data_IF_222926356511
#
_entry.id   IF_222926356511
#
_cell.length_a   1.000
_cell.length_b   1.000
_cell.length_c   1.000
_cell.angle_alpha   90.00
_cell.angle_beta   90.00
_cell.angle_gamma   90.00
#
_symmetry.space_group_name_H-M   'P 1'
#
loop_
_entity.id
_entity.type
_entity.pdbx_description
1 polymer ?
#
# COMPACT_ATOMS: atom_id res chain seq x y z
N UNK A 1 -1.44 19.32 19.45
CA UNK A 1 -2.13 19.10 20.61
C UNK A 1 -3.08 18.04 20.02
N UNK A 2 -3.52 16.97 20.76
CA UNK A 2 -4.58 15.66 20.52
C UNK A 2 -6.02 16.56 20.75
N UNK A 3 -6.57 17.54 21.06
CA UNK A 3 -7.75 18.13 21.26
C UNK A 3 -8.40 18.30 19.88
N UNK A 4 -7.54 18.44 18.66
CA UNK A 4 -7.86 18.38 17.77
C UNK A 4 -8.98 17.55 16.86
N UNK A 5 -8.71 16.11 17.36
CA UNK A 5 -9.15 15.36 16.82
C UNK A 5 -11.04 14.92 17.46
N UNK A 6 -10.93 15.34 17.97
CA UNK A 6 -12.17 15.47 18.66
C UNK A 6 -12.99 16.23 18.19
N UNK A 7 -13.07 17.16 17.59
CA UNK A 7 -14.33 18.56 17.22
C UNK A 7 -15.07 17.73 15.49
N UNK A 8 -14.70 17.09 15.28
CA UNK A 8 -14.85 16.14 13.76
C UNK A 8 -16.48 15.36 13.72
N UNK A 9 -16.91 14.95 15.03
CA UNK A 9 -18.17 14.17 15.12
C UNK A 9 -19.23 14.84 15.74
N UNK A 10 -19.54 16.10 15.72
CA UNK A 10 -20.73 16.82 15.85
C UNK A 10 -21.30 17.08 14.69
N UNK A 11 -22.22 16.57 13.32
CA UNK A 11 -23.06 17.39 12.26
C UNK A 11 -23.93 18.29 13.13
N UNK A 12 -23.98 19.22 12.22
CA UNK A 12 -25.16 20.14 12.18
C UNK A 12 -25.47 20.36 10.41
N UNK A 13 -26.48 20.44 10.21
CA UNK A 13 -26.76 21.24 8.20
C UNK A 13 -27.36 22.50 7.87
N UNK A 14 -27.61 22.35 6.87
CA UNK A 14 -28.33 22.96 5.88
C UNK A 14 -27.74 24.41 5.49
N UNK A 15 -28.04 24.87 4.18
CA UNK A 15 -28.07 26.34 3.85
C UNK A 15 -27.03 26.77 2.55
N UNK A 16 -27.07 27.42 1.74
CA UNK A 16 -28.12 27.29 0.36
C UNK A 16 -27.06 27.76 -0.82
N UNK A 17 -27.53 27.89 -1.58
CA UNK A 17 -27.71 28.19 -3.17
C UNK A 17 -26.83 29.63 -2.98
N UNK A 18 -26.13 29.69 -4.27
CA UNK A 18 -26.22 30.53 -5.50
C UNK A 18 -24.85 30.05 -6.60
N UNK A 19 -25.57 29.73 -7.90
CA UNK A 19 -25.55 29.94 -8.77
C UNK A 19 -24.66 31.43 -9.32
N UNK A 20 -23.79 31.40 -9.87
CA UNK A 20 -23.18 32.86 -10.93
C UNK A 20 -22.32 32.22 -11.88
N UNK A 21 -22.31 32.34 -13.25
CA UNK A 21 -21.84 32.07 -14.10
C UNK A 21 -21.51 33.32 -14.25
N UNK A 22 -19.70 33.54 -14.16
CA UNK A 22 -19.30 35.07 -15.13
C UNK A 22 -18.12 34.93 -15.86
N UNK A 23 -18.26 34.61 -17.26
CA UNK A 23 -17.48 34.85 -18.42
C UNK A 23 -16.85 35.89 -18.41
N UNK A 24 -16.11 36.05 -18.15
CA UNK A 24 -15.13 37.52 -18.66
C UNK A 24 -13.85 37.07 -19.31
N UNK A 25 -14.22 37.19 -21.28
CA UNK A 25 -13.23 37.87 -22.02
C UNK A 25 -12.63 39.02 -21.99
N UNK A 26 -11.31 39.22 -22.64
CA UNK A 26 -11.01 40.22 -22.71
C UNK A 26 -9.90 40.57 -22.35
N UNK A 27 -8.53 40.92 -22.63
CA UNK A 27 -7.82 41.52 -24.03
C UNK A 27 -6.65 41.80 -24.13
N UNK A 28 -5.77 41.49 -25.05
CA UNK A 28 -5.00 41.70 -26.03
C UNK A 28 -3.70 41.86 -25.07
N UNK A 29 -2.30 41.04 -25.23
CA UNK A 29 -1.22 41.49 -25.26
C UNK A 29 -0.75 41.43 -26.55
N UNK A 30 -0.18 41.53 -27.15
CA UNK A 30 0.82 41.49 -28.00
C UNK A 30 2.28 41.35 -28.41
N UNK A 31 3.19 40.37 -28.01
CA UNK A 31 4.05 39.65 -27.84
C UNK A 31 4.74 39.45 -28.83
N UNK A 32 5.66 39.74 -29.65
CA UNK A 32 6.37 39.58 -30.82
C UNK A 32 6.86 37.86 -31.12
N UNK A 33 6.25 36.90 -31.64
CA UNK A 33 6.92 35.80 -31.31
C UNK A 33 7.99 34.89 -32.22
N UNK A 34 9.51 34.86 -32.19
CA UNK A 34 10.48 34.43 -33.51
C UNK A 34 9.45 34.52 -35.05
N UNK A 35 10.30 34.61 -36.06
CA UNK A 35 10.05 34.12 -37.25
C UNK A 35 10.37 32.50 -36.88
N UNK A 36 9.83 31.40 -36.94
CA UNK A 36 9.89 29.68 -37.14
C UNK A 36 10.71 29.75 -37.95
N UNK A 37 11.55 28.94 -38.46
CA UNK A 37 11.84 28.20 -40.23
C UNK A 37 11.49 27.05 -39.93
N UNK A 38 10.80 26.24 -40.77
CA UNK A 38 10.44 25.04 -40.40
C UNK A 38 12.12 23.86 -40.32
N UNK A 39 12.32 23.70 -39.24
CA UNK A 39 13.41 22.66 -38.76
C UNK A 39 12.99 21.12 -39.08
N UNK A 40 13.17 20.83 -40.64
CA UNK A 40 12.65 19.48 -40.98
C UNK A 40 13.57 18.46 -40.11
N UNK A 41 12.39 18.36 -38.67
CA UNK A 41 13.48 17.35 -37.87
C UNK A 41 13.10 15.99 -38.32
N UNK A 42 14.23 14.92 -38.80
CA UNK A 42 14.15 13.80 -39.08
C UNK A 42 13.28 13.01 -38.52
N UNK A 43 12.33 12.26 -38.16
CA UNK A 43 11.62 11.99 -37.37
C UNK A 43 12.43 10.23 -36.67
N UNK A 44 12.33 10.81 -35.46
CA UNK A 44 13.33 9.80 -34.51
C UNK A 44 12.98 8.29 -35.23
N UNK A 45 14.36 7.44 -35.66
CA UNK A 45 13.95 5.98 -36.19
C UNK A 45 13.07 5.07 -34.77
N UNK A 46 12.00 4.46 -35.55
CA UNK A 46 11.62 4.01 -34.43
C UNK A 46 11.59 2.24 -34.48
N UNK A 47 12.15 2.48 -32.94
CA UNK A 47 12.96 1.42 -32.70
C UNK A 47 12.02 0.31 -32.11
N UNK A 48 11.68 -0.82 -32.75
CA UNK A 48 10.72 -1.58 -32.06
C UNK A 48 10.51 -1.87 -30.97
N UNK A 49 9.35 -1.64 -30.17
CA UNK A 49 9.03 -1.90 -28.82
C UNK A 49 9.76 -3.21 -28.22
N UNK A 50 10.57 -2.97 -26.88
CA UNK A 50 10.77 -4.27 -26.63
C UNK A 50 9.01 -5.16 -26.51
N UNK A 51 9.68 -6.47 -27.07
CA UNK A 51 8.14 -7.19 -26.92
C UNK A 51 7.68 -7.66 -25.46
N UNK A 52 6.42 -6.71 -24.75
CA UNK A 52 5.87 -7.13 -23.84
C UNK A 52 6.17 -8.74 -23.42
N UNK A 53 6.93 -9.25 -22.63
CA UNK A 53 6.01 -10.91 -22.31
C UNK A 53 5.13 -11.30 -22.11
N UNK A 54 4.60 -12.07 -23.05
CA UNK A 54 2.94 -12.34 -22.82
C UNK A 54 2.79 -13.05 -21.57
N UNK A 55 2.16 -12.12 -20.84
CA UNK A 55 2.13 -12.71 -18.87
C UNK A 55 1.20 -13.68 -19.72
N UNK A 56 1.49 -15.05 -19.93
CA UNK A 56 0.86 -16.27 -19.68
C UNK A 56 0.47 -16.38 -18.01
N UNK A 57 -0.83 -15.58 -17.47
CA UNK A 57 -1.54 -15.33 -16.31
C UNK A 57 -1.38 -16.97 -15.68
N UNK A 58 -1.09 -17.07 -14.60
CA UNK A 58 -1.41 -18.22 -13.91
C UNK A 58 -2.45 -18.59 -13.25
N UNK A 59 -2.71 -19.71 -13.16
CA UNK A 59 -4.20 -20.28 -12.54
C UNK A 59 -4.35 -19.88 -10.85
N UNK A 60 -4.88 -18.84 -10.91
CA UNK A 60 -5.32 -18.50 -9.30
C UNK A 60 -5.61 -19.86 -8.12
N UNK A 61 -6.35 -20.95 -8.95
CA UNK A 61 -6.81 -21.48 -7.96
C UNK A 61 -5.96 -22.73 -7.41
N UNK A 62 -5.00 -22.85 -8.62
CA UNK A 62 -3.75 -23.54 -8.29
C UNK A 62 -2.54 -23.77 -7.46
N UNK A 63 -2.39 -21.74 -7.67
CA UNK A 63 -1.16 -21.05 -7.52
C UNK A 63 -1.87 -21.02 -5.72
N UNK A 64 -2.68 -20.54 -5.13
CA UNK A 64 -3.24 -20.42 -3.42
C UNK A 64 -3.84 -21.74 -3.49
N UNK A 65 -4.87 -22.19 -3.95
CA UNK A 65 -5.64 -23.27 -3.72
C UNK A 65 -5.21 -24.53 -3.58
N UNK A 66 -3.86 -24.77 -4.31
CA UNK A 66 -3.03 -26.17 -4.66
C UNK A 66 -4.18 -26.91 -5.44
N UNK A 67 -5.39 -26.54 -5.96
CA UNK A 67 -6.57 -27.84 -6.52
C UNK A 67 -6.96 -26.77 -7.57
N UNK A 68 -7.17 -27.52 -8.95
CA UNK A 68 -7.77 -26.74 -10.30
C UNK A 68 -8.49 -27.79 -10.75
N UNK A 69 -10.11 -27.59 -10.65
CA UNK A 69 -10.90 -28.57 -10.85
C UNK A 69 -10.95 -28.36 -12.42
N UNK A 70 -10.46 -27.67 -13.19
CA UNK A 70 -10.00 -28.26 -14.54
C UNK A 70 -8.90 -28.76 -15.41
N UNK A 71 -8.13 -29.06 -14.03
CA UNK A 71 -6.78 -30.19 -14.10
C UNK A 71 -5.82 -29.24 -15.37
N UNK A 72 -5.88 -30.70 -16.14
CA UNK A 72 -5.20 -30.73 -17.60
C UNK A 72 -5.72 -30.07 -18.76
N UNK A 73 -6.99 -29.58 -18.16
CA UNK A 73 -7.69 -28.36 -19.20
C UNK A 73 -7.91 -26.90 -19.00
N UNK A 74 -7.37 -26.72 -18.12
CA UNK A 74 -7.23 -25.07 -17.23
C UNK A 74 -6.67 -24.48 -18.48
N UNK A 75 -7.02 -23.48 -18.89
CA UNK A 75 -6.51 -22.24 -20.01
C UNK A 75 -5.79 -21.58 -19.10
N UNK A 76 -5.31 -21.35 -18.33
CA UNK A 76 -4.09 -20.49 -17.45
C UNK A 76 -3.06 -21.87 -16.78
N UNK A 77 -1.87 -21.00 -16.70
CA UNK A 77 -0.65 -21.71 -16.36
C UNK A 77 -0.62 -22.29 -15.15
N UNK A 78 -0.28 -23.88 -14.90
CA UNK A 78 -0.49 -24.57 -13.76
C UNK A 78 0.70 -24.64 -13.27
N UNK A 79 2.07 -23.39 -12.79
CA UNK A 79 2.74 -23.32 -12.52
C UNK A 79 3.18 -24.00 -10.47
N UNK A 80 4.24 -24.80 -10.70
CA UNK A 80 4.18 -25.05 -9.30
C UNK A 80 5.44 -24.40 -8.62
N UNK A 81 6.26 -23.68 -9.43
CA UNK A 81 7.00 -22.60 -8.47
C UNK A 81 6.34 -21.43 -7.90
N UNK A 82 5.24 -21.06 -8.81
CA UNK A 82 4.15 -19.70 -8.05
C UNK A 82 3.59 -20.58 -6.92
N UNK A 83 3.10 -21.79 -7.10
CA UNK A 83 2.98 -21.95 -6.08
C UNK A 83 3.81 -22.66 -4.16
N UNK A 84 4.57 -22.90 -4.60
CA UNK A 84 5.48 -22.93 -3.84
C UNK A 84 6.25 -21.74 -2.87
N UNK A 85 6.10 -20.35 -3.85
CA UNK A 85 6.37 -18.90 -4.04
C UNK A 85 4.67 -18.91 -2.84
N UNK A 86 3.76 -18.84 -3.11
CA UNK A 86 2.86 -18.48 -2.41
C UNK A 86 2.64 -19.18 -0.86
N UNK A 87 3.39 -20.99 -0.90
CA UNK A 87 2.97 -21.29 0.39
C UNK A 87 4.24 -20.88 1.21
N UNK A 88 5.76 -20.78 0.52
CA UNK A 88 6.45 -20.01 1.56
C UNK A 88 6.23 -18.82 2.05
N UNK A 89 5.47 -17.99 1.45
CA UNK A 89 4.82 -16.54 1.74
C UNK A 89 3.86 -16.62 2.56
N UNK A 90 3.03 -17.73 2.86
CA UNK A 90 2.22 -17.63 3.72
C UNK A 90 2.64 -18.26 5.47
N UNK A 91 3.65 -18.99 5.00
CA UNK A 91 4.97 -19.50 6.05
C UNK A 91 5.18 -18.16 6.79
N UNK A 92 5.99 -17.68 6.10
CA UNK A 92 6.81 -16.74 6.72
C UNK A 92 5.71 -15.43 7.05
N UNK A 93 4.77 -15.29 6.59
CA UNK A 93 3.66 -14.45 7.21
C UNK A 93 2.84 -14.65 8.24
N UNK A 94 3.52 -15.77 8.69
CA UNK A 94 3.01 -16.48 10.25
C UNK A 94 1.70 -17.42 10.05
N UNK A 95 1.40 -18.04 8.55
CA UNK A 95 0.55 -19.10 8.39
C UNK A 95 -0.88 -18.42 8.87
N UNK A 96 -1.73 -19.88 8.72
CA UNK A 96 -3.38 -19.59 8.96
C UNK A 96 -3.08 -19.84 10.73
N UNK A 97 -3.13 -19.02 11.36
CA UNK A 97 -3.00 -18.80 12.90
C UNK A 97 -3.90 -18.88 12.95
N UNK A 98 -4.70 -19.71 14.51
CA UNK A 98 -5.90 -19.97 14.75
C UNK A 98 -6.27 -18.71 15.66
N UNK A 99 -7.83 -18.33 15.35
CA UNK A 99 -8.24 -17.39 16.47
C UNK A 99 -7.66 -17.16 17.85
N UNK A 100 -7.55 -18.43 18.82
CA UNK A 100 -6.86 -18.68 19.84
C UNK A 100 -5.46 -18.34 19.76
N UNK A 101 -4.40 -18.69 19.03
CA UNK A 101 -3.17 -18.47 18.34
C UNK A 101 -2.87 -16.96 18.26
N UNK A 102 -3.92 -16.62 17.88
CA UNK A 102 -3.84 -14.84 17.98
C UNK A 102 -3.88 -14.25 19.43
N UNK A 103 -4.73 -14.67 19.84
CA UNK A 103 -5.24 -14.13 21.33
C UNK A 103 -4.05 -13.88 22.29
N UNK A 104 -3.50 -15.56 22.17
CA UNK A 104 -2.20 -15.25 22.87
C UNK A 104 -0.85 -14.61 22.58
N UNK A 105 -0.80 -14.80 21.34
CA UNK A 105 0.05 -13.87 20.83
C UNK A 105 -0.08 -12.58 21.34
N UNK A 106 -0.77 -11.88 21.39
CA UNK A 106 -1.67 -10.74 21.67
C UNK A 106 -1.49 -10.25 22.89
N UNK A 107 -1.97 -11.31 23.77
CA UNK A 107 -1.97 -11.55 25.13
C UNK A 107 0.00 -11.40 25.90
N UNK A 108 0.61 -11.95 25.38
CA UNK A 108 2.19 -12.19 25.52
C UNK A 108 2.47 -10.74 25.19
N UNK A 109 1.82 -10.27 24.05
CA UNK A 109 2.87 -8.79 23.26
C UNK A 109 2.62 -8.08 24.85
N UNK A 110 1.13 -7.64 25.19
CA UNK A 110 0.86 -6.81 26.55
C UNK A 110 1.83 -7.45 27.65
N UNK A 111 1.90 -8.06 27.98
CA UNK A 111 2.07 -8.58 29.53
C UNK A 111 3.97 -7.94 28.97
N UNK A 112 4.57 -8.38 27.76
CA UNK A 112 6.14 -7.56 27.52
C UNK A 112 5.94 -6.95 27.54
N UNK A 113 5.31 -6.09 27.24
CA UNK A 113 4.97 -4.15 27.37
C UNK A 113 5.12 -3.91 28.71
N UNK A 114 4.03 -4.87 29.49
CA UNK A 114 3.99 -4.15 31.23
C UNK A 114 4.96 -4.43 32.08
N UNK A 115 6.03 -5.54 31.52
CA UNK A 115 7.45 -5.36 32.16
C UNK A 115 8.05 -4.65 31.56
N UNK A 116 8.03 -4.69 30.61
CA UNK A 116 9.14 -2.90 30.11
C UNK A 116 8.80 -2.00 30.92
N UNK A 117 7.65 -1.66 30.65
CA UNK A 117 6.42 -0.28 31.52
C UNK A 117 7.20 -0.06 33.51
N UNK A 118 6.95 -1.51 33.77
CA UNK A 118 6.95 -1.32 34.63
C UNK A 118 8.74 -1.36 35.56
N UNK A 119 10.01 -2.13 34.50
CA UNK A 119 10.97 -2.00 35.16
C UNK A 119 11.09 -0.12 34.88
N UNK A 120 10.86 0.08 33.52
CA UNK A 120 11.04 2.01 33.55
C UNK A 120 10.13 2.46 34.57
N UNK A 121 9.31 2.15 35.35
CA UNK A 121 8.83 2.94 36.01
C UNK A 121 9.85 2.70 37.79
N UNK A 122 10.06 1.55 37.79
CA UNK A 122 11.30 1.17 39.00
C UNK A 122 12.06 2.04 38.97
N UNK A 123 12.69 1.85 37.37
CA UNK A 123 14.65 2.98 37.15
C UNK A 123 13.91 4.59 37.31
N UNK A 124 13.02 5.00 37.15
CA UNK A 124 12.54 6.63 37.10
C UNK A 124 11.88 6.70 38.63
N UNK A 125 11.60 5.67 39.19
CA UNK A 125 11.69 5.90 41.19
C UNK A 125 13.24 5.69 41.29
N UNK A 126 14.12 5.75 41.27
CA UNK A 126 15.41 5.39 41.41
C UNK A 126 15.60 4.19 42.46
N UNK A 127 14.34 2.95 42.80
CA UNK A 127 14.23 1.91 42.67
C UNK A 127 14.90 0.40 42.45
N UNK A 128 16.10 0.58 41.03
CA UNK A 128 16.88 -0.15 40.58
C UNK A 128 17.96 0.23 39.91
N UNK A 129 18.94 -0.12 40.50
CA UNK A 129 20.19 0.38 39.39
C UNK A 129 20.20 -0.06 38.43
N UNK A 130 21.01 1.02 37.17
CA UNK A 130 21.13 0.44 35.81
C UNK A 130 21.91 -0.58 35.65
N UNK A 131 21.53 -1.11 34.51
CA UNK A 131 22.22 -2.31 34.10
C UNK A 131 23.47 -2.47 33.41
N UNK A 132 24.68 -2.89 34.08
CA UNK A 132 25.68 -2.92 33.79
C UNK A 132 25.48 -3.38 32.38
N UNK A 133 25.95 -2.98 31.05
CA UNK A 133 25.67 -3.87 30.38
C UNK A 133 27.66 -4.50 30.09
N UNK A 134 27.02 -5.95 30.10
CA UNK A 134 28.64 -7.01 29.89
C UNK A 134 29.04 -7.39 28.90
#
# INVERSE_FOLDING_TARGET
GIDALIAAATGNPASDSSSSYTSASDSDSSDSGPDTAPSKRTAPVVVPAPKKPILQRHCKYFSTGGTCGKKGKCRFVHDQAVRDAAIREKEMNGGVMTLAQRLTQNDREKDELMVLKSIKYLHEKGMLDEPEEA
#
